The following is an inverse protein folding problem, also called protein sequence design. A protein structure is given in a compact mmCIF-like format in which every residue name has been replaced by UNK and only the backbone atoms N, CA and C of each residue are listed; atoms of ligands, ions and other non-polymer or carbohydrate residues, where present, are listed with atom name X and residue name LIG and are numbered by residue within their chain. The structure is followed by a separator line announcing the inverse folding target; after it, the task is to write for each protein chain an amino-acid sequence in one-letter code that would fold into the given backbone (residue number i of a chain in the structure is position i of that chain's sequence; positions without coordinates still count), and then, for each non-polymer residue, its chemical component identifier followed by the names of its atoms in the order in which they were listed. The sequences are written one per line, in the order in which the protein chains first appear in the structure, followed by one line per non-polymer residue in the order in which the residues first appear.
data_IF_554668852316
#
_entry.id   IF_554668852316
#
_cell.length_a   1.000
_cell.length_b   1.000
_cell.length_c   1.000
_cell.angle_alpha   90.00
_cell.angle_beta   90.00
_cell.angle_gamma   90.00
#
_symmetry.space_group_name_H-M   'P 1'
#
loop_
_entity.id
_entity.type
_entity.pdbx_description
1 polymer ?
#
# COMPACT_ATOMS: atom_id res chain seq x y z
N UNK A 1 -6.17 -5.69 -19.46
CA UNK A 1 -6.56 -6.01 -17.46
C UNK A 1 -4.71 -5.84 -17.37
N UNK A 2 -4.40 -5.50 -15.95
CA UNK A 2 -3.18 -5.57 -15.26
C UNK A 2 -2.38 -6.79 -14.92
N UNK A 3 -3.46 -7.81 -14.17
CA UNK A 3 -2.39 -9.19 -13.98
C UNK A 3 -2.99 -10.52 -14.37
N UNK A 4 -3.23 -10.66 -15.36
CA UNK A 4 -3.83 -11.69 -16.06
C UNK A 4 -3.76 -12.95 -15.74
N UNK A 5 -1.71 -13.14 -15.46
CA UNK A 5 -1.29 -14.61 -15.31
C UNK A 5 -1.15 -15.24 -16.42
N UNK A 6 -1.55 -14.49 -17.28
CA UNK A 6 -1.14 -15.61 -18.97
C UNK A 6 -0.24 -16.85 -19.33
N UNK A 7 -0.08 -17.82 -19.31
CA UNK A 7 0.81 -18.41 -20.00
C UNK A 7 1.44 -17.94 -20.57
N UNK A 8 0.70 -16.82 -21.84
CA UNK A 8 1.13 -16.77 -23.62
C UNK A 8 1.82 -15.29 -23.34
N UNK A 9 1.93 -14.78 -22.00
CA UNK A 9 2.52 -13.59 -22.16
C UNK A 9 4.42 -13.87 -22.21
N UNK A 10 4.80 -12.69 -22.67
CA UNK A 10 5.87 -12.82 -22.29
C UNK A 10 6.52 -11.97 -21.27
N UNK A 11 5.96 -10.98 -20.52
CA UNK A 11 6.05 -10.50 -19.18
C UNK A 11 4.84 -9.96 -18.63
N UNK A 12 5.08 -10.58 -16.96
CA UNK A 12 3.28 -10.57 -16.41
C UNK A 12 4.03 -9.31 -15.52
N UNK A 13 2.83 -9.17 -14.45
CA UNK A 13 2.86 -7.61 -13.87
C UNK A 13 2.33 -6.43 -14.31
N UNK A 14 1.65 -6.90 -15.69
CA UNK A 14 1.43 -5.23 -16.55
C UNK A 14 0.78 -3.88 -16.38
N UNK A 15 0.19 -4.56 -14.50
CA UNK A 15 -0.32 -2.80 -14.38
C UNK A 15 0.94 -2.47 -13.62
N UNK A 16 2.05 -3.32 -13.02
CA UNK A 16 3.31 -2.81 -12.32
C UNK A 16 4.12 -2.04 -13.74
N UNK A 17 4.00 -2.35 -14.82
CA UNK A 17 5.13 -2.26 -15.91
C UNK A 17 4.15 -0.53 -16.31
N UNK A 18 2.93 -0.25 -16.40
CA UNK A 18 1.82 0.57 -16.89
C UNK A 18 2.46 1.58 -15.94
N UNK A 19 2.26 1.54 -14.23
CA UNK A 19 2.94 2.44 -13.23
C UNK A 19 4.12 2.63 -13.72
N UNK A 20 5.11 2.15 -14.01
CA UNK A 20 6.68 2.45 -14.87
C UNK A 20 6.83 2.88 -15.88
N UNK A 21 5.91 3.20 -16.96
CA UNK A 21 5.48 3.50 -18.03
C UNK A 21 5.11 5.01 -17.66
N UNK A 22 3.85 5.36 -16.67
CA UNK A 22 3.53 6.24 -16.77
C UNK A 22 4.73 7.42 -15.68
N UNK A 23 5.49 7.06 -14.70
CA UNK A 23 6.57 7.21 -13.99
C UNK A 23 8.15 8.06 -14.94
N UNK A 24 7.99 6.80 -15.52
CA UNK A 24 9.24 7.52 -17.02
C UNK A 24 8.68 8.98 -17.52
N UNK A 25 7.40 8.78 -17.90
CA UNK A 25 6.52 9.60 -18.91
C UNK A 25 6.19 11.13 -17.97
N UNK A 26 6.10 10.85 -16.53
CA UNK A 26 6.28 12.12 -15.79
C UNK A 26 8.05 12.60 -15.89
N UNK A 27 9.13 11.81 -15.77
CA UNK A 27 10.16 11.57 -15.58
C UNK A 27 10.71 12.87 -16.89
N UNK A 28 10.02 11.90 -17.88
CA UNK A 28 10.56 12.82 -19.17
C UNK A 28 10.03 13.97 -19.42
N UNK A 29 8.80 14.68 -18.89
CA UNK A 29 7.93 15.46 -19.28
C UNK A 29 7.67 16.48 -18.21
N UNK A 30 7.25 16.17 -16.80
CA UNK A 30 7.02 17.41 -15.76
C UNK A 30 7.19 18.51 -15.74
N UNK A 31 8.53 19.05 -16.15
CA UNK A 31 9.57 20.29 -16.29
C UNK A 31 8.20 21.28 -17.08
N UNK A 32 7.63 20.89 -18.30
CA UNK A 32 6.85 21.32 -19.04
C UNK A 32 5.61 22.37 -18.36
N UNK A 33 5.10 20.89 -17.14
CA UNK A 33 4.46 21.55 -16.34
C UNK A 33 4.31 22.15 -15.01
N UNK A 34 5.95 22.43 -14.64
CA UNK A 34 6.59 23.20 -13.84
C UNK A 34 7.16 22.69 -12.88
N UNK A 35 7.14 20.85 -12.82
CA UNK A 35 7.43 20.08 -11.65
C UNK A 35 9.09 19.55 -11.93
N UNK A 36 9.76 19.38 -11.00
CA UNK A 36 11.52 19.24 -11.27
C UNK A 36 11.37 17.51 -11.34
N UNK A 37 11.74 17.25 -12.41
CA UNK A 37 11.99 15.46 -12.23
C UNK A 37 13.23 14.91 -11.55
N UNK A 38 13.81 15.82 -11.04
CA UNK A 38 15.06 15.58 -9.89
C UNK A 38 14.69 14.87 -8.15
N UNK A 39 12.66 15.82 -8.51
CA UNK A 39 12.56 15.62 -7.30
C UNK A 39 11.43 15.17 -6.98
N UNK A 40 10.82 13.93 -7.90
CA UNK A 40 9.67 12.80 -7.39
C UNK A 40 9.46 12.29 -6.52
N UNK A 41 8.46 12.39 -5.64
CA UNK A 41 8.41 11.10 -4.64
C UNK A 41 7.42 10.60 -5.42
N UNK A 42 7.62 9.10 -5.16
CA UNK A 42 6.16 8.31 -5.65
C UNK A 42 5.43 7.76 -4.50
N UNK A 43 4.18 7.90 -4.24
CA UNK A 43 3.36 7.81 -3.14
C UNK A 43 2.27 6.50 -4.00
N UNK A 44 1.57 6.00 -2.98
CA UNK A 44 0.38 5.07 -2.78
C UNK A 44 0.19 4.91 -1.50
N UNK A 45 -1.28 4.06 -1.53
CA UNK A 45 -2.34 3.74 -0.31
C UNK A 45 -2.46 2.67 -0.69
N UNK A 46 -1.71 1.20 0.31
CA UNK A 46 -2.83 -0.23 -0.04
C UNK A 46 -2.07 -0.78 -0.73
N UNK A 47 -2.42 -1.57 -1.77
CA UNK A 47 -2.57 -1.44 -3.01
C UNK A 47 -1.11 -0.95 -4.01
N UNK A 48 -1.55 0.42 -3.95
CA UNK A 48 -0.41 1.33 -4.47
C UNK A 48 0.73 1.37 -3.68
N UNK A 49 0.53 1.45 -1.98
CA UNK A 49 1.89 1.41 -1.55
C UNK A 49 2.57 0.09 -1.69
N UNK A 50 2.42 -1.29 -2.02
CA UNK A 50 3.10 -1.89 -2.35
C UNK A 50 3.34 -2.07 -3.80
N UNK A 51 2.68 -1.31 -4.70
CA UNK A 51 3.13 -1.42 -6.04
C UNK A 51 4.42 -0.09 -5.72
N UNK A 52 3.81 1.44 -4.91
CA UNK A 52 5.86 2.61 -4.97
C UNK A 52 6.74 1.16 -4.46
N UNK A 53 6.41 -0.11 -3.30
CA UNK A 53 7.62 -0.52 -2.92
C UNK A 53 8.23 -1.72 -3.69
N UNK A 54 7.02 -2.43 -4.82
CA UNK A 54 7.65 -3.17 -5.83
C UNK A 54 8.65 -2.80 -6.60
N UNK A 55 8.12 -0.84 -6.93
CA UNK A 55 9.18 -0.21 -7.77
C UNK A 55 10.41 -0.12 -7.09
N UNK A 56 10.66 0.01 -5.96
CA UNK A 56 11.70 0.10 -5.04
C UNK A 56 12.81 -1.02 -5.15
N UNK A 57 11.94 -2.45 -5.44
CA UNK A 57 13.06 -3.26 -5.79
C UNK A 57 13.26 -3.55 -7.27
N UNK A 58 12.17 -3.60 -8.01
CA UNK A 58 11.92 -4.07 -9.34
C UNK A 58 13.51 -3.01 -10.17
N UNK A 59 13.35 -1.82 -10.17
CA UNK A 59 14.18 -0.53 -10.42
C UNK A 59 15.22 -0.12 -9.49
N UNK A 60 15.65 -0.50 -8.89
CA UNK A 60 16.57 -0.54 -7.39
C UNK A 60 17.72 0.24 -8.28
N UNK A 61 18.40 -0.31 -9.50
CA UNK A 61 19.50 0.23 -10.24
C UNK A 61 19.59 1.48 -10.84
N UNK A 62 18.07 1.94 -11.20
CA UNK A 62 17.60 3.05 -12.18
C UNK A 62 16.48 3.74 -11.28
N UNK A 63 16.45 4.35 -9.83
CA UNK A 63 15.03 4.66 -9.17
C UNK A 63 14.53 6.30 -10.14
N UNK A 64 13.44 6.11 -10.90
CA UNK A 64 13.01 7.39 -11.09
C UNK A 64 12.24 7.94 -10.13
N UNK A 65 11.69 7.75 -8.73
CA UNK A 65 11.58 8.17 -8.15
C UNK A 65 12.61 8.65 -6.86
N UNK A 66 12.54 9.54 -6.00
CA UNK A 66 13.79 10.32 -5.56
C UNK A 66 13.05 10.11 -3.57
N UNK A 67 11.79 9.70 -3.58
CA UNK A 67 11.17 9.79 -2.22
C UNK A 67 10.31 8.20 -2.48
N UNK A 68 10.06 7.67 -1.49
CA UNK A 68 8.99 6.92 -1.25
C UNK A 68 8.24 7.34 -0.06
N UNK A 69 6.27 7.41 -0.66
CA UNK A 69 5.56 7.10 0.24
C UNK A 69 5.03 5.77 0.51
N UNK A 70 5.06 4.99 1.49
CA UNK A 70 4.04 3.64 1.66
C UNK A 70 3.03 3.82 2.56
N UNK A 71 1.44 4.05 1.98
CA UNK A 71 0.63 4.07 3.30
C UNK A 71 0.01 3.09 3.53
N UNK A 72 -0.16 2.04 4.17
CA UNK A 72 -1.08 0.89 4.51
C UNK A 72 -0.55 0.14 3.75
N UNK A 73 0.75 -0.24 3.29
CA UNK A 73 0.86 -1.24 2.42
C UNK A 73 2.70 -1.62 1.98
N UNK A 74 3.08 -2.29 2.20
CA UNK A 74 4.59 -2.43 1.79
C UNK A 74 5.37 -4.19 0.42
N UNK A 75 5.65 -4.44 0.27
CA UNK A 75 6.06 -5.33 -0.67
C UNK A 75 6.02 -6.78 0.12
N UNK A 76 6.07 -6.53 1.46
CA UNK A 76 6.26 -7.37 2.65
C UNK A 76 5.30 -8.27 2.98
N UNK A 77 3.94 -7.14 2.91
CA UNK A 77 2.61 -7.94 3.14
C UNK A 77 1.75 -9.05 2.23
N UNK A 78 2.66 -10.10 1.54
CA UNK A 78 2.26 -11.12 1.39
C UNK A 78 1.19 -10.81 -0.18
N UNK A 79 1.26 -10.24 -1.19
CA UNK A 79 0.21 -10.20 -1.81
C UNK A 79 0.05 -10.67 -3.02
N UNK A 80 1.49 -12.13 -3.51
CA UNK A 80 1.54 -12.37 -4.63
C UNK A 80 0.61 -13.39 -5.09
N UNK A 81 0.56 -13.53 -6.24
CA UNK A 81 -0.50 -14.53 -6.85
C UNK A 81 0.11 -16.16 -6.38
N UNK A 82 -0.68 -17.10 -5.85
CA UNK A 82 0.82 -18.38 -5.54
C UNK A 82 0.12 -19.29 -7.14
N UNK A 83 -0.77 -18.83 -8.02
CA UNK A 83 -1.24 -19.13 -9.55
C UNK A 83 0.19 -19.38 -10.46
N UNK A 84 1.51 -20.09 -10.07
CA UNK A 84 2.07 -20.34 -11.11
C UNK A 84 1.45 -21.02 -12.05
N UNK A 85 0.55 -22.05 -12.18
CA UNK A 85 0.34 -22.81 -13.48
C UNK A 85 -0.65 -21.85 -14.10
N UNK A 86 -0.81 -20.43 -14.24
CA UNK A 86 -1.90 -19.75 -15.02
C UNK A 86 -3.53 -19.89 -15.34
N UNK A 87 -3.74 -21.16 -14.10
CA UNK A 87 -5.04 -21.92 -13.99
C UNK A 87 -6.41 -21.05 -13.84
N UNK A 88 -6.06 -20.05 -13.27
CA UNK A 88 -7.29 -19.12 -12.87
C UNK A 88 -7.42 -18.04 -14.43
N UNK A 89 -6.55 -18.04 -15.21
CA UNK A 89 -6.33 -17.18 -16.46
C UNK A 89 -7.17 -18.63 -17.39
N UNK A 90 -6.87 -19.99 -17.48
CA UNK A 90 -6.84 -20.89 -18.63
C UNK A 90 -8.30 -21.11 -18.19
N UNK A 91 -8.93 -20.90 -16.71
CA UNK A 91 -10.32 -21.37 -16.05
C UNK A 91 -11.06 -20.17 -16.58
N UNK A 92 -10.56 -18.70 -16.73
CA UNK A 92 -11.71 -17.99 -17.57
C UNK A 92 -11.67 -18.07 -19.03
N UNK A 93 -10.65 -18.51 -19.61
CA UNK A 93 -10.77 -18.72 -21.08
C UNK A 93 -11.62 -19.51 -21.31
N UNK A 94 -11.33 -20.65 -20.63
CA UNK A 94 -12.49 -21.72 -21.32
C UNK A 94 -14.00 -21.46 -20.68
N UNK A 95 -14.35 -20.98 -20.10
CA UNK A 95 -15.66 -20.25 -19.93
C UNK A 95 -16.38 -18.81 -20.75
N UNK A 96 -14.93 -18.39 -21.56
CA UNK A 96 -15.48 -17.46 -22.76
C UNK A 96 -15.11 -18.39 -23.81
N UNK A 97 -15.39 -18.95 -23.99
CA UNK A 97 -15.16 -19.79 -25.54
C UNK A 97 -13.60 -19.40 -26.53
N UNK A 98 -12.63 -19.62 -25.16
CA UNK A 98 -11.40 -20.02 -25.07
C UNK A 98 -10.44 -20.66 -24.90
N UNK A 99 -11.25 -21.81 -24.71
CA UNK A 99 -11.06 -23.14 -23.94
C UNK A 99 -9.89 -24.10 -24.61
N UNK A 100 -9.13 -24.48 -24.61
CA UNK A 100 -8.70 -26.12 -25.53
C UNK A 100 -7.31 -25.49 -26.32
N UNK A 101 -7.13 -24.39 -26.06
CA UNK A 101 -6.11 -23.32 -27.35
C UNK A 101 -4.50 -23.49 -26.32
N UNK A 102 -3.62 -23.59 -26.48
CA UNK A 102 -2.39 -23.55 -26.17
C UNK A 102 -2.34 -22.10 -25.66
N UNK A 103 -0.99 -21.56 -25.15
CA UNK A 103 -0.77 -20.39 -24.29
C UNK A 103 -0.77 -19.21 -25.24
N UNK A 104 -0.27 -19.41 -26.50
CA UNK A 104 -0.19 -18.13 -27.11
C UNK A 104 -1.66 -18.11 -27.97
N UNK A 105 -2.36 -19.25 -28.37
CA UNK A 105 -3.74 -18.92 -28.68
C UNK A 105 -4.63 -18.34 -28.08
N UNK A 106 -4.55 -18.63 -26.74
CA UNK A 106 -5.41 -18.69 -25.50
C UNK A 106 -5.66 -17.33 -25.17
N UNK A 107 -4.17 -16.17 -25.30
CA UNK A 107 -4.45 -14.98 -25.28
C UNK A 107 -4.42 -14.38 -26.09
N UNK A 108 -4.23 -14.73 -27.20
CA UNK A 108 -5.42 -14.10 -28.54
C UNK A 108 -6.78 -14.15 -28.93
N UNK A 109 -6.93 -15.22 -28.48
CA UNK A 109 -8.28 -15.54 -28.35
C UNK A 109 -8.89 -14.68 -27.29
N UNK A 110 -8.55 -14.65 -26.22
CA UNK A 110 -9.02 -13.75 -25.00
C UNK A 110 -8.69 -12.28 -25.01
N UNK A 111 -7.91 -11.64 -25.90
CA UNK A 111 -8.06 -10.25 -26.49
C UNK A 111 -9.36 -9.87 -27.37
N UNK A 112 -9.85 -10.55 -27.99
CA UNK A 112 -10.80 -10.60 -28.86
C UNK A 112 -12.19 -10.97 -27.97
N UNK A 113 -12.42 -11.46 -26.48
CA UNK A 113 -12.95 -11.33 -26.03
C UNK A 113 -13.34 -9.65 -25.45
N UNK A 114 -14.75 -9.11 -24.96
CA UNK A 114 -15.28 -8.36 -24.75
C UNK A 114 -14.57 -7.87 -22.75
N UNK A 115 -14.43 -6.68 -22.94
CA UNK A 115 -13.59 -6.72 -21.27
C UNK A 115 -14.76 -6.86 -20.09
N UNK A 116 -16.15 -6.46 -21.12
CA UNK A 116 -16.98 -6.37 -20.05
C UNK A 116 -17.77 -7.48 -19.86
N UNK A 117 -17.61 -8.64 -20.48
CA UNK A 117 -17.74 -10.33 -20.62
C UNK A 117 -16.75 -10.89 -19.68
N UNK A 118 -15.42 -10.62 -19.52
CA UNK A 118 -14.25 -10.96 -18.43
C UNK A 118 -15.06 -10.45 -17.36
N UNK A 119 -14.72 -8.95 -16.69
CA UNK A 119 -15.11 -8.45 -15.84
C UNK A 119 -16.58 -9.01 -15.08
N UNK A 120 -17.71 -9.48 -15.78
CA UNK A 120 -19.08 -9.67 -15.52
C UNK A 120 -18.77 -10.81 -14.94
N UNK A 121 -18.00 -12.16 -15.60
CA UNK A 121 -17.42 -13.43 -15.21
C UNK A 121 -17.09 -13.48 -13.99
N UNK A 122 -15.85 -13.23 -13.86
CA UNK A 122 -14.79 -12.79 -12.61
C UNK A 122 -15.82 -12.12 -11.44
N UNK A 123 -16.40 -10.80 -11.55
CA UNK A 123 -16.80 -10.17 -10.74
C UNK A 123 -18.63 -11.06 -9.59
N UNK A 124 -19.22 -11.54 -10.85
CA UNK A 124 -20.37 -12.29 -10.46
C UNK A 124 -19.89 -13.70 -9.50
N UNK A 125 -18.73 -14.39 -9.82
CA UNK A 125 -18.03 -15.66 -9.67
C UNK A 125 -17.74 -14.87 -7.93
N UNK A 126 -17.01 -13.61 -7.84
CA UNK A 126 -16.29 -13.66 -6.96
C UNK A 126 -17.79 -13.10 -5.68
N UNK A 127 -18.45 -12.40 -5.88
CA UNK A 127 -19.71 -11.87 -5.36
C UNK A 127 -20.55 -12.85 -4.59
N UNK A 128 -20.60 -13.88 -5.51
CA UNK A 128 -21.67 -15.14 -4.81
C UNK A 128 -20.83 -16.35 -4.40
N UNK A 129 -19.11 -16.06 -3.78
CA UNK A 129 -18.32 -16.96 -3.34
C UNK A 129 -18.09 -18.03 -4.24
N UNK A 130 -18.53 -18.05 -5.73
CA UNK A 130 -18.56 -19.35 -6.06
C UNK A 130 -16.89 -20.21 -6.55
N UNK A 131 -16.76 -21.63 -6.14
CA UNK A 131 -15.33 -22.50 -6.13
C UNK A 131 -15.31 -22.58 -7.97
N UNK A 132 -13.98 -22.85 -8.41
CA UNK A 132 -12.89 -22.10 -7.38
C UNK A 132 -12.88 -20.53 -7.36
N UNK A 133 -12.28 -20.10 -6.21
CA UNK A 133 -12.07 -18.29 -5.70
C UNK A 133 -11.09 -18.20 -7.12
N UNK A 134 -11.04 -17.03 -8.17
CA UNK A 134 -9.81 -16.32 -8.66
C UNK A 134 -9.56 -15.45 -8.19
N UNK A 135 -8.51 -15.34 -7.81
CA UNK A 135 -7.70 -13.93 -7.69
C UNK A 135 -6.18 -13.87 -8.84
N UNK A 136 -6.46 -12.55 -8.89
CA UNK A 136 -6.01 -11.71 -10.13
C UNK A 136 -4.86 -10.57 -9.74
N UNK A 137 -3.58 -11.39 -9.16
CA UNK A 137 -2.81 -10.15 -8.48
C UNK A 137 -1.30 -10.47 -8.81
N UNK A 138 -0.80 -9.15 -8.31
CA UNK A 138 1.02 -9.49 -8.84
C UNK A 138 1.46 -11.00 -9.07
N UNK A 139 2.78 -11.30 -9.69
CA UNK A 139 3.01 -12.66 -9.78
C UNK A 139 4.68 -12.51 -9.90
N UNK A 140 5.03 -13.20 -8.83
CA UNK A 140 6.43 -13.74 -8.85
C UNK A 140 7.09 -14.16 -10.34
N UNK A 141 8.06 -12.81 -10.90
CA UNK A 141 8.54 -13.43 -12.27
C UNK A 141 9.82 -12.87 -11.85
N UNK A 142 10.39 -12.69 -11.07
CA UNK A 142 12.16 -12.42 -10.91
C UNK A 142 12.53 -11.09 -11.46
N UNK A 143 11.73 -10.16 -12.33
CA UNK A 143 12.09 -9.23 -13.08
C UNK A 143 11.29 -7.99 -12.47
N UNK A 144 10.00 -7.70 -11.89
CA UNK A 144 8.86 -6.61 -11.35
C UNK A 144 8.56 -7.12 -10.28
N UNK A 145 8.21 -8.59 -9.64
CA UNK A 145 8.15 -9.00 -8.59
C UNK A 145 9.03 -10.26 -8.09
N UNK A 146 9.02 -9.99 -6.70
CA UNK A 146 10.44 -11.54 -6.75
C UNK A 146 9.66 -11.79 -5.27
N UNK A 147 9.90 -12.87 -5.32
CA UNK A 147 9.59 -13.90 -3.96
C UNK A 147 9.98 -13.91 -3.23
N UNK A 148 10.98 -13.39 -2.45
CA UNK A 148 11.27 -13.14 -1.63
C UNK A 148 12.18 -11.54 -1.59
N UNK A 149 12.13 -10.67 -0.60
CA UNK A 149 11.60 -9.52 -0.56
C UNK A 149 12.55 -9.29 0.61
N UNK A 150 12.80 -10.18 1.25
CA UNK A 150 13.90 -10.40 2.71
C UNK A 150 15.49 -10.09 1.86
N UNK A 151 15.98 -11.12 1.18
CA UNK A 151 16.69 -11.89 0.45
C UNK A 151 16.67 -10.16 -0.41
N UNK A 152 16.32 -9.59 -1.10
CA UNK A 152 16.41 -8.65 -1.79
C UNK A 152 17.11 -7.16 -0.95
N UNK A 153 16.52 -7.13 0.23
CA UNK A 153 17.28 -6.14 1.17
C UNK A 153 18.38 -6.74 1.93
N UNK A 154 18.94 -8.03 2.00
CA UNK A 154 19.88 -8.14 2.58
C UNK A 154 21.22 -8.60 1.28
N UNK A 155 20.97 -8.40 -0.08
CA UNK A 155 21.72 -8.12 -1.05
C UNK A 155 22.03 -6.78 -1.53
N UNK A 156 21.31 -5.76 -0.90
CA UNK A 156 21.38 -4.40 -1.49
C UNK A 156 20.82 -4.10 -2.38
N UNK A 157 20.03 -4.76 -2.62
CA UNK A 157 18.58 -4.67 -4.24
C UNK A 157 18.10 -3.78 -3.95
N UNK A 158 17.36 -3.41 -3.20
CA UNK A 158 16.52 -1.87 -3.05
C UNK A 158 17.00 -0.54 -3.12
N UNK A 159 16.03 0.02 -4.06
CA UNK A 159 16.34 1.77 -4.37
C UNK A 159 16.65 2.26 -2.74
N UNK A 160 17.73 2.76 -3.46
CA UNK A 160 18.78 3.93 -2.06
C UNK A 160 18.19 5.13 -2.07
N UNK A 161 17.25 5.54 -2.02
CA UNK A 161 16.04 6.56 -1.75
C UNK A 161 15.37 6.08 0.32
N UNK A 162 15.05 7.23 0.26
CA UNK A 162 13.99 7.93 1.86
C UNK A 162 12.70 7.33 1.54
N UNK A 163 12.36 7.17 2.35
CA UNK A 163 11.40 6.17 2.31
C UNK A 163 10.38 6.83 3.64
N UNK A 164 9.09 7.24 3.61
CA UNK A 164 7.97 7.10 4.55
C UNK A 164 7.31 6.02 4.59
N UNK A 165 6.88 5.43 5.87
CA UNK A 165 6.05 4.09 6.03
C UNK A 165 4.61 4.83 7.21
N UNK A 166 3.59 4.53 6.81
CA UNK A 166 2.90 4.74 7.88
C UNK A 166 1.52 3.88 7.39
N UNK A 167 0.92 3.45 8.67
CA UNK A 167 -0.21 2.90 8.78
C UNK A 167 -1.62 3.51 9.61
N UNK A 168 -2.73 3.62 9.40
CA UNK A 168 -3.94 3.52 10.27
C UNK A 168 -3.78 2.66 11.69
N UNK A 169 -3.88 2.92 12.31
CA UNK A 169 -4.11 2.07 14.16
C UNK A 169 -5.62 0.99 13.54
N UNK A 170 -6.43 0.98 12.87
CA UNK A 170 -7.08 0.22 13.19
C UNK A 170 -7.63 -0.77 11.48
N UNK A 171 -6.65 -0.66 10.75
CA UNK A 171 -6.58 -1.25 9.20
C UNK A 171 -7.58 -2.48 9.12
N UNK A 172 -7.69 -3.33 10.28
CA UNK A 172 -8.47 -4.89 9.59
C UNK A 172 -10.14 -4.49 10.11
N UNK A 173 -10.10 -3.26 10.26
CA UNK A 173 -12.08 -3.00 10.63
C UNK A 173 -12.69 -3.40 9.27
N UNK A 174 -12.70 -2.49 8.47
CA UNK A 174 -12.81 -2.33 7.03
C UNK A 174 -12.49 -3.47 6.09
N UNK A 175 -11.62 -4.16 6.80
CA UNK A 175 -11.23 -5.18 5.74
C UNK A 175 -11.52 -6.44 6.25
N UNK A 176 -12.07 -6.95 7.22
CA UNK A 176 -12.81 -8.32 7.94
C UNK A 176 -13.99 -8.59 7.45
N UNK A 177 -14.42 -9.61 7.07
CA UNK A 177 -15.57 -9.49 6.98
C UNK A 177 -16.35 -9.70 8.04
N UNK A 178 -17.93 -9.22 7.59
CA UNK A 178 -18.84 -8.90 8.83
C UNK A 178 -20.16 -9.11 8.00
N UNK A 179 -21.00 -9.66 8.85
CA UNK A 179 -22.54 -9.70 8.44
C UNK A 179 -23.76 -8.90 8.76
N UNK A 180 -22.74 -8.43 9.90
CA UNK A 180 -23.92 -6.97 10.86
C UNK A 180 -23.65 -5.64 11.34
N UNK A 181 -23.54 -4.77 10.01
CA UNK A 181 -23.09 -3.52 9.65
C UNK A 181 -23.33 -2.33 11.48
N UNK A 182 -23.97 -2.91 12.32
CA UNK A 182 -24.01 -2.33 13.50
C UNK A 182 -22.79 -2.98 14.53
N UNK A 183 -22.62 -4.26 14.62
CA UNK A 183 -21.95 -5.00 15.29
C UNK A 183 -20.38 -4.75 14.85
N UNK A 184 -20.20 -4.98 13.19
CA UNK A 184 -18.63 -4.48 12.87
C UNK A 184 -18.40 -6.45 12.31
N UNK A 185 -16.84 -6.37 12.67
CA UNK A 185 -16.60 -7.71 11.93
C UNK A 185 -16.20 -8.23 13.73
N UNK A 186 -15.42 -9.48 13.52
CA UNK A 186 -15.20 -10.31 15.00
C UNK A 186 -13.62 -9.40 15.09
N UNK A 187 -13.69 -8.44 16.61
CA UNK A 187 -12.44 -8.07 16.61
C UNK A 187 -11.07 -8.90 16.80
N UNK A 188 -11.16 -10.06 17.27
CA UNK A 188 -10.11 -10.80 17.49
C UNK A 188 -9.23 -10.81 15.90
N UNK A 189 -10.45 -11.38 15.23
CA UNK A 189 -9.85 -11.08 13.06
C UNK A 189 -9.43 -9.93 12.75
N UNK A 190 -10.28 -8.66 13.17
CA UNK A 190 -9.95 -7.61 12.76
C UNK A 190 -8.39 -6.99 13.49
N UNK A 191 -8.27 -7.35 15.11
CA UNK A 191 -6.73 -7.32 15.47
C UNK A 191 -6.03 -7.90 14.74
N UNK A 192 -6.43 -9.29 14.42
CA UNK A 192 -4.93 -10.21 13.68
C UNK A 192 -4.81 -9.56 12.43
N UNK A 193 -5.69 -8.93 11.68
CA UNK A 193 -5.44 -8.08 9.92
C UNK A 193 -4.69 -6.95 10.75
N UNK A 194 -4.91 -6.38 11.29
CA UNK A 194 -4.42 -4.74 11.63
C UNK A 194 -2.95 -5.39 12.19
N UNK A 195 -2.44 -6.67 12.55
CA UNK A 195 -1.25 -6.93 13.30
C UNK A 195 -0.47 -7.42 12.42
N UNK A 196 -0.71 -8.81 11.89
CA UNK A 196 -0.28 -9.70 10.82
C UNK A 196 -0.48 -9.13 9.67
N UNK A 197 -1.57 -8.44 9.04
CA UNK A 197 -1.53 -7.53 7.71
C UNK A 197 -1.09 -6.28 7.68
N UNK A 198 -0.64 -5.38 8.45
CA UNK A 198 -0.84 -4.56 8.27
C UNK A 198 0.80 -3.39 9.37
N UNK A 199 0.91 -3.68 10.48
CA UNK A 199 1.30 -3.27 11.59
C UNK A 199 3.10 -3.89 11.23
N UNK A 200 2.98 -4.86 11.01
CA UNK A 200 4.16 -6.14 11.53
C UNK A 200 4.76 -6.33 9.94
N UNK A 201 4.71 -6.21 8.79
CA UNK A 201 5.01 -6.20 7.46
C UNK A 201 5.33 -4.66 7.31
N UNK A 202 5.10 -3.50 7.84
CA UNK A 202 5.23 -2.22 7.83
C UNK A 202 7.00 -2.32 8.64
N UNK A 203 6.68 -2.57 9.73
CA UNK A 203 7.57 -2.70 10.43
C UNK A 203 9.02 -3.28 10.40
N UNK A 204 8.86 -4.50 9.66
CA UNK A 204 9.98 -5.48 9.09
C UNK A 204 10.27 -4.72 7.91
N UNK A 205 9.71 -3.88 7.15
CA UNK A 205 10.25 -2.67 6.23
C UNK A 205 10.77 -2.05 6.57
N UNK A 206 10.23 -1.08 7.32
CA UNK A 206 11.34 0.09 8.15
C UNK A 206 13.06 -0.50 9.24
N UNK A 207 12.58 -1.87 9.59
CA UNK A 207 13.83 -2.47 9.92
C UNK A 207 14.65 -2.60 8.90
N UNK A 208 14.39 -3.86 7.95
CA UNK A 208 15.24 -4.13 6.70
C UNK A 208 15.81 -2.69 6.13
N UNK A 209 14.91 -1.41 5.85
CA UNK A 209 15.45 -0.47 5.24
C UNK A 209 16.61 -0.12 6.13
N UNK A 210 16.35 0.41 7.08
CA UNK A 210 17.18 0.83 8.38
C UNK A 210 18.50 0.10 8.61
N UNK A 211 18.51 -1.17 8.23
CA UNK A 211 19.73 -2.38 8.56
C UNK A 211 20.49 -1.92 7.31
N UNK A 212 20.21 -1.25 6.26
CA UNK A 212 20.76 -1.35 5.04
C UNK A 212 20.73 0.08 5.08
N UNK A 213 20.87 1.28 6.27
CA UNK A 213 21.07 2.53 6.07
C UNK A 213 20.03 3.16 4.95
N UNK A 214 19.21 3.13 4.71
CA UNK A 214 17.95 3.39 3.99
C UNK A 214 17.22 4.34 4.87
N UNK A 215 17.33 6.12 5.03
CA UNK A 215 16.37 6.82 5.51
C UNK A 215 14.88 6.43 5.36
N UNK A 216 14.58 6.49 6.15
CA UNK A 216 12.99 5.69 6.64
C UNK A 216 12.31 6.61 8.30
N UNK A 217 10.88 7.38 7.65
CA UNK A 217 10.44 7.46 8.92
C UNK A 217 8.72 6.82 8.44
N UNK A 218 8.38 6.97 10.44
CA UNK A 218 7.65 6.06 10.91
C UNK A 218 6.21 7.22 10.75
N UNK A 219 5.11 6.62 10.74
CA UNK A 219 3.86 7.14 11.49
C UNK A 219 2.82 6.00 11.85
N UNK A 220 2.08 6.36 12.77
CA UNK A 220 0.92 5.75 12.85
C UNK A 220 -0.40 6.83 13.03
N UNK A 221 -1.58 6.83 11.67
CA UNK A 221 -3.00 7.78 11.90
C UNK A 221 -3.49 7.07 12.87
N UNK A 222 -3.91 7.64 13.86
CA UNK A 222 -4.90 7.10 15.50
C UNK A 222 -6.54 7.92 14.98
N UNK A 223 -6.54 8.83 14.25
CA UNK A 223 -7.58 9.95 13.98
C UNK A 223 -9.32 9.10 14.06
N UNK A 224 -10.32 9.54 14.79
CA UNK A 224 -11.21 8.72 14.95
C UNK A 224 -12.34 9.41 15.05
N UNK A 225 -12.17 10.23 13.70
CA UNK A 225 -13.55 11.02 13.54
C UNK A 225 -14.70 11.10 13.17
N UNK A 226 -15.84 11.02 13.25
CA UNK A 226 -17.01 10.51 12.94
C UNK A 226 -18.02 10.59 11.74
N UNK A 227 -16.79 11.74 11.02
CA UNK A 227 -17.76 12.55 9.82
C UNK A 227 -16.77 11.00 8.73
N UNK A 228 -15.34 10.35 9.78
CA UNK A 228 -14.54 9.87 8.33
C UNK A 228 -14.64 8.65 8.53
N UNK A 229 -14.84 8.08 10.22
CA UNK A 229 -14.85 6.97 10.45
C UNK A 229 -16.80 6.90 11.20
N UNK A 230 -17.39 6.78 10.23
CA UNK A 230 -19.20 6.88 10.93
C UNK A 230 -19.76 5.82 11.48
N UNK A 231 -18.76 4.58 11.82
CA UNK A 231 -19.83 3.63 12.26
C UNK A 231 -18.49 3.50 13.80
N UNK A 232 -19.28 3.33 15.25
CA UNK A 232 -18.46 3.15 15.89
C UNK A 232 -17.14 2.06 16.80
N UNK A 233 -17.66 1.01 15.69
CA UNK A 233 -16.35 0.43 15.87
C UNK A 233 -15.12 0.31 15.02
N UNK A 234 -15.09 1.45 13.78
CA UNK A 234 -14.23 1.36 12.71
C UNK A 234 -13.03 1.80 13.35
N UNK A 235 -12.91 3.10 14.11
CA UNK A 235 -11.67 3.73 14.36
C UNK A 235 -11.00 4.45 13.32
N UNK A 236 -9.20 4.21 13.18
CA UNK A 236 -8.88 4.53 12.30
C UNK A 236 -8.67 3.41 11.59
N UNK A 237 -9.96 3.66 11.01
CA UNK A 237 -10.22 2.23 9.53
C UNK A 237 -8.79 2.08 8.33
N UNK A 238 -8.78 1.40 7.70
CA UNK A 238 -7.69 1.11 5.92
C UNK A 238 -8.17 2.75 5.27
N UNK A 239 -7.40 3.24 5.05
CA UNK A 239 -7.79 4.53 4.16
C UNK A 239 -8.31 5.80 5.10
N UNK A 240 -8.36 5.67 6.19
CA UNK A 240 -8.50 6.96 7.28
C UNK A 240 -7.66 8.10 7.15
N UNK A 241 -6.70 8.08 7.26
CA UNK A 241 -5.60 9.24 6.51
C UNK A 241 -5.82 9.75 5.04
N UNK A 242 -6.20 8.77 4.07
CA UNK A 242 -6.37 9.84 2.42
C UNK A 242 -7.25 10.91 2.65
N UNK A 243 -8.06 11.36 4.02
CA UNK A 243 -9.09 12.58 3.51
C UNK A 243 -7.75 13.50 4.38
N UNK A 244 -7.65 13.33 5.31
CA UNK A 244 -6.50 14.23 5.79
C UNK A 244 -5.50 14.58 5.38
N UNK A 245 -4.54 13.73 4.46
CA UNK A 245 -3.30 13.98 3.50
C UNK A 245 -3.77 14.80 2.24
N UNK A 246 -5.00 14.44 1.64
CA UNK A 246 -5.89 14.99 0.60
C UNK A 246 -6.69 16.70 0.98
N UNK A 247 -6.13 17.30 2.38
CA UNK A 247 -7.09 18.18 2.49
C UNK A 247 -8.68 18.41 2.38
N UNK A 248 -8.87 16.67 2.29
CA UNK A 248 -10.44 17.00 1.65
C UNK A 248 -11.39 16.09 2.80
N UNK A 249 -10.97 15.92 4.29
CA UNK A 249 -11.76 15.80 5.08
C UNK A 249 -12.83 16.21 5.49
N UNK A 250 -13.36 17.76 4.88
CA UNK A 250 -14.46 18.32 4.95
C UNK A 250 -15.78 17.95 3.86
N UNK A 251 -14.70 17.31 2.80
CA UNK A 251 -15.98 16.75 1.69
C UNK A 251 -16.15 15.78 1.71
N UNK A 252 -15.38 14.66 2.58
CA UNK A 252 -15.82 13.37 2.41
C UNK A 252 -16.73 12.66 2.83
N UNK A 253 -17.56 13.43 3.96
CA UNK A 253 -18.73 12.91 4.77
C UNK A 253 -19.34 13.71 5.17
N UNK A 254 -18.62 15.25 5.12
CA UNK A 254 -19.26 16.37 6.05
C UNK A 254 -18.31 17.00 7.34
N UNK A 255 -18.38 18.22 7.16
CA UNK A 255 -17.42 19.25 8.07
C UNK A 255 -16.83 18.80 9.04
N UNK A 256 -15.83 18.83 9.30
CA UNK A 256 -15.22 18.51 10.71
C UNK A 256 -14.99 19.84 11.72
N UNK A 257 -14.56 19.49 13.17
CA UNK A 257 -14.19 20.49 13.79
C UNK A 257 -12.95 20.98 13.24
N UNK A 258 -12.34 21.89 14.00
CA UNK A 258 -11.42 22.61 13.25
C UNK A 258 -10.14 21.44 13.78
N UNK A 259 -10.54 21.14 14.45
CA UNK A 259 -8.79 20.13 15.06
C UNK A 259 -8.68 19.08 14.18
N UNK A 260 -9.76 18.39 13.40
CA UNK A 260 -9.56 17.85 11.62
C UNK A 260 -8.48 18.51 10.83
N UNK A 261 -8.83 19.85 10.83
CA UNK A 261 -8.02 20.98 9.33
C UNK A 261 -6.87 20.78 10.54
N UNK A 262 -6.31 21.08 11.30
CA UNK A 262 -5.15 21.10 12.16
C UNK A 262 -4.51 19.88 11.82
N UNK A 263 -4.53 18.82 11.62
CA UNK A 263 -4.00 16.81 11.54
C UNK A 263 -3.88 17.25 10.11
N UNK A 264 -4.80 17.56 9.47
CA UNK A 264 -4.64 17.49 8.13
C UNK A 264 -3.25 18.56 7.51
N UNK A 265 -3.27 19.70 8.18
CA UNK A 265 -2.33 20.79 7.70
C UNK A 265 -1.08 19.80 8.33
N UNK A 266 -1.12 19.32 9.54
CA UNK A 266 0.47 18.85 9.66
C UNK A 266 0.68 17.83 8.97
N UNK A 267 -0.14 17.41 8.88
CA UNK A 267 0.16 15.92 7.91
C UNK A 267 0.84 16.58 6.66
N UNK A 268 -0.27 17.20 5.94
CA UNK A 268 0.29 18.12 4.51
C UNK A 268 1.81 18.35 4.79
N UNK A 269 1.96 18.99 5.52
CA UNK A 269 2.98 19.88 5.97
C UNK A 269 4.40 18.93 6.26
N UNK A 270 4.36 18.22 6.67
CA UNK A 270 5.49 17.02 6.74
C UNK A 270 5.65 16.01 5.71
N UNK A 271 4.51 15.79 5.17
CA UNK A 271 4.77 14.95 3.44
C UNK A 271 5.40 16.41 2.28
N UNK A 272 4.71 17.47 2.30
CA UNK A 272 6.07 18.38 2.01
C UNK A 272 6.87 18.54 2.10
N UNK A 273 7.41 18.59 3.15
CA UNK A 273 8.97 18.76 4.00
C UNK A 273 9.67 17.41 3.14
N UNK A 274 8.86 16.78 3.09
CA UNK A 274 9.76 15.38 3.10
C UNK A 274 10.45 15.37 1.55
N UNK A 275 9.07 15.80 0.62
CA UNK A 275 9.48 15.81 -0.87
C UNK A 275 9.96 17.11 -1.50
N UNK A 276 10.48 17.99 -0.07
CA UNK A 276 11.06 19.34 -0.48
C UNK A 276 12.86 18.61 -0.61
N UNK A 277 12.79 18.23 1.27
CA UNK A 277 14.39 17.53 1.21
C UNK A 277 13.82 16.96 2.21
N UNK A 278 14.32 15.05 1.78
CA UNK A 278 13.66 14.27 2.64
C UNK A 278 14.66 13.97 4.01
N UNK A 279 15.64 14.66 3.66
CA UNK A 279 16.58 14.26 5.08
C UNK A 279 16.50 15.46 6.14
N UNK A 280 16.81 16.67 5.56
CA UNK A 280 16.71 18.17 6.67
C UNK A 280 15.04 18.52 6.63
N UNK A 281 14.43 18.16 5.80
CA UNK A 281 13.08 18.68 5.49
C UNK A 281 11.99 18.06 7.12
N UNK A 282 12.02 16.98 7.23
CA UNK A 282 11.09 16.31 8.11
C UNK A 282 11.30 16.59 9.49
N UNK A 283 13.15 16.31 9.68
CA UNK A 283 13.71 16.59 10.66
C UNK A 283 13.84 18.04 11.47
N UNK A 284 13.66 18.94 10.41
CA UNK A 284 13.53 20.48 11.24
C UNK A 284 11.46 20.69 11.49
N UNK A 285 10.72 20.01 11.14
CA UNK A 285 9.71 19.94 11.75
C UNK A 285 9.35 19.21 12.95
N UNK A 286 10.71 18.41 13.34
CA UNK A 286 10.50 17.11 14.49
C UNK A 286 10.13 16.03 14.38
N UNK A 287 10.16 15.58 13.08
CA UNK A 287 9.84 14.11 12.78
C UNK A 287 11.37 13.23 12.39
N UNK A 288 12.03 12.40 14.11
CA UNK A 288 12.96 11.47 13.62
C UNK A 288 12.82 10.86 12.72
N UNK A 289 13.76 10.18 12.20
CA UNK A 289 13.82 8.93 11.31
C UNK A 289 13.76 7.64 12.52
N UNK A 290 13.59 6.62 11.93
CA UNK A 290 12.77 5.15 12.19
C UNK A 290 14.20 4.89 13.66
N UNK A 291 15.31 5.12 13.38
CA UNK A 291 16.61 4.77 13.87
C UNK A 291 16.60 5.42 15.40
N UNK A 292 15.80 6.89 15.64
CA UNK A 292 15.72 7.14 16.89
C UNK A 292 14.73 6.34 18.04
N UNK A 293 14.44 5.60 17.63
CA UNK A 293 12.72 4.29 18.24
C UNK A 293 11.60 4.84 18.45
N UNK A 294 11.51 6.15 17.77
CA UNK A 294 10.49 7.00 17.73
C UNK A 294 9.76 6.93 16.38
N UNK A 295 8.46 7.30 16.51
CA UNK A 295 7.40 7.16 15.35
C UNK A 295 6.54 8.65 15.84
N UNK A 296 5.77 9.16 14.73
CA UNK A 296 5.21 10.19 14.49
C UNK A 296 3.50 8.89 15.15
N UNK A 297 2.39 10.05 15.94
CA UNK A 297 1.49 9.10 16.39
C UNK A 297 0.76 10.86 15.51
N UNK A 298 -0.33 10.93 15.05
CA UNK A 298 -1.50 11.48 14.19
C UNK A 298 -2.56 11.45 15.18
N UNK A 299 -3.51 12.82 15.13
CA UNK A 299 -4.58 12.62 16.16
C UNK A 299 -5.03 11.38 17.28
N UNK A 300 -4.00 11.84 18.25
CA UNK A 300 -3.90 10.88 19.48
C UNK A 300 -3.99 11.63 20.65
N UNK A 301 -4.81 11.56 21.35
CA UNK A 301 -4.82 11.90 22.66
C UNK A 301 -5.24 13.57 22.82
N UNK A 302 -6.23 14.14 21.89
CA UNK A 302 -6.39 15.46 21.40
C UNK A 302 -5.59 16.27 21.29
N UNK A 303 -4.15 15.72 20.89
CA UNK A 303 -2.93 15.69 20.17
C UNK A 303 -3.01 15.77 18.30
N UNK A 304 -2.12 16.82 17.66
CA UNK A 304 -2.34 16.93 16.29
C UNK A 304 -1.32 15.86 15.70
N UNK A 305 -0.23 15.74 16.43
CA UNK A 305 1.00 14.71 16.27
C UNK A 305 1.51 15.06 17.13
N UNK A 306 2.19 13.74 17.73
CA UNK A 306 3.79 13.55 19.14
C UNK A 306 4.44 12.24 18.20
N UNK A 307 5.62 12.24 19.25
CA UNK A 307 6.14 11.34 19.01
C UNK A 307 6.35 9.96 19.72
N UNK A 308 5.71 9.39 19.98
CA UNK A 308 5.59 7.77 20.40
C UNK A 308 7.50 6.59 20.51
N UNK A 309 7.12 5.91 21.33
CA UNK A 309 8.13 4.81 21.37
C UNK A 309 7.61 4.08 19.83
N UNK A 310 8.73 3.37 19.13
CA UNK A 310 8.53 1.88 18.06
C UNK A 310 7.75 1.36 18.60
N UNK A 311 8.17 1.23 20.32
CA UNK A 311 7.93 -0.12 20.88
C UNK A 311 6.14 -0.06 21.24
N UNK A 312 5.47 1.10 21.14
CA UNK A 312 4.21 1.01 21.87
C UNK A 312 3.04 0.66 20.58
N UNK A 313 3.62 0.49 18.95
CA UNK A 313 3.18 0.21 18.32
C UNK A 313 3.81 -1.03 17.14
N UNK A 314 5.27 -1.22 17.15
CA UNK A 314 6.02 -2.33 16.56
C UNK A 314 6.30 -3.32 17.42
N UNK A 315 6.32 -3.11 18.56
CA UNK A 315 6.55 -3.90 19.34
C UNK A 315 6.16 -5.20 20.01
N UNK A 316 5.02 -5.17 19.14
CA UNK A 316 3.43 -6.81 18.98
C UNK A 316 4.25 -7.30 18.17
N UNK A 317 5.05 -6.79 17.22
CA UNK A 317 5.91 -7.97 16.13
C UNK A 317 7.14 -8.96 16.13
N UNK A 318 7.69 -8.54 17.58
CA UNK A 318 8.80 -8.94 17.92
C UNK A 318 8.30 -9.92 19.75
N UNK A 319 7.02 -9.23 19.68
CA UNK A 319 6.62 -10.02 20.76
C UNK A 319 7.54 -9.16 22.58
N UNK A 320 8.21 -8.06 22.29
CA UNK A 320 8.13 -7.06 23.09
C UNK A 320 7.57 -6.07 23.38
N UNK A 321 6.46 -6.07 23.29
CA UNK A 321 5.23 -5.08 23.78
C UNK A 321 3.43 -5.99 23.31
N UNK A 322 2.82 -4.46 23.88
CA UNK A 322 1.59 -5.00 23.16
C UNK A 322 1.07 -4.06 22.06
N UNK A 323 0.27 -4.17 21.24
CA UNK A 323 -0.51 -3.39 20.34
C UNK A 323 -1.02 -2.48 21.10
N UNK A 324 -0.51 -0.88 20.75
CA UNK A 324 -1.19 0.21 21.32
C UNK A 324 -2.27 0.85 20.02
N UNK A 325 -3.28 0.97 19.57
CA UNK A 325 -3.82 1.91 18.44
C UNK A 325 -4.87 2.88 18.82
N UNK A 326 -4.35 3.42 20.62
CA UNK A 326 -5.39 4.60 21.24
C UNK A 326 -5.14 5.76 20.12
N UNK A 327 -6.90 5.96 19.92
CA UNK A 327 -6.75 7.84 19.59
C UNK A 327 -6.30 8.79 20.41
#
# INVERSE_FOLDING_TARGET
MGFPNAGGLESQNLGILDQRMALEWVRDNIEAFGGDPSKITLWGQSAGAMSVDFHNFAFHDDPIAKGLFMESGTALLQGTSTDSKHSNFTFVASHLGCGGLNASAEIQCMRDVPVGKIVNFVGRRGDNGTMPALDFGPVADAKVIFSNYTQRYEQGLAANVPAIVGNAADEGEGLTPYTNVTAGPNETLALQTTIGGFICPSHNTSEYRTQNKLLTYRYQYAGNFSNISPRPWMGAYHDTDLPMLFGTYNDFRGAGPGFEGRVSQKLQDLVLAFMKDPVAGPKGMGWSDYTSGQMLRFAADGVVAKNVSVQTVDGVCTGQGSYDPTP
#
